data_IF_093391452244
#
_entry.id   IF_093391452244
#
_cell.length_a   1.000
_cell.length_b   1.000
_cell.length_c   1.000
_cell.angle_alpha   90.00
_cell.angle_beta   90.00
_cell.angle_gamma   90.00
#
_symmetry.space_group_name_H-M   'P 1'
#
loop_
_entity.id
_entity.type
_entity.pdbx_description
1 polymer ?
#
# COMPACT_ATOMS: atom_id res chain seq x y z
N UNK A 1 -6.53 42.59 -51.14
CA UNK A 1 -7.84 42.22 -50.93
C UNK A 1 -7.84 40.77 -50.47
N UNK A 2 -8.21 40.75 -49.22
CA UNK A 2 -7.69 39.51 -48.02
C UNK A 2 -8.77 38.47 -48.10
N UNK A 3 -8.38 37.67 -47.67
CA UNK A 3 -9.59 36.53 -46.63
C UNK A 3 -8.60 35.11 -46.25
N UNK A 4 -8.89 35.49 -45.49
CA UNK A 4 -8.84 34.85 -43.83
C UNK A 4 -8.52 33.25 -43.88
N UNK A 5 -7.92 32.91 -42.63
CA UNK A 5 -7.70 31.65 -42.01
C UNK A 5 -8.63 30.90 -41.29
N UNK A 6 -9.59 30.20 -41.81
CA UNK A 6 -10.95 29.63 -40.64
C UNK A 6 -11.43 28.04 -41.11
N UNK A 7 -10.44 27.06 -41.24
CA UNK A 7 -11.04 25.57 -41.50
C UNK A 7 -9.88 25.15 -40.61
N UNK A 8 -9.59 24.86 -39.82
CA UNK A 8 -8.73 23.81 -38.91
C UNK A 8 -8.97 23.57 -37.24
N UNK A 9 -10.88 23.62 -37.61
CA UNK A 9 -11.44 22.98 -36.26
C UNK A 9 -12.35 22.22 -36.94
N UNK A 10 -12.56 21.06 -36.93
CA UNK A 10 -13.21 19.48 -36.65
C UNK A 10 -12.81 18.67 -36.99
N UNK A 11 -13.25 17.52 -36.14
CA UNK A 11 -12.84 16.18 -36.29
C UNK A 11 -11.68 15.91 -36.50
N UNK A 12 -10.96 14.64 -35.29
CA UNK A 12 -11.52 13.58 -34.57
C UNK A 12 -11.45 13.24 -33.79
N UNK A 13 -11.68 12.71 -32.48
CA UNK A 13 -11.55 12.51 -31.17
C UNK A 13 -13.11 12.29 -31.22
N UNK A 14 -13.82 10.44 -30.59
CA UNK A 14 -13.53 10.43 -29.32
C UNK A 14 -13.17 8.69 -28.85
N UNK A 15 -12.11 8.38 -27.92
CA UNK A 15 -12.05 7.39 -27.74
C UNK A 15 -11.15 7.35 -26.14
N UNK A 16 -11.70 8.61 -25.19
CA UNK A 16 -11.45 7.95 -23.85
C UNK A 16 -12.12 8.75 -23.03
N UNK A 17 -13.38 7.42 -23.00
CA UNK A 17 -13.84 7.54 -22.00
C UNK A 17 -14.03 6.24 -20.65
N UNK A 18 -13.30 6.63 -19.93
CA UNK A 18 -13.32 6.20 -18.38
C UNK A 18 -12.39 6.80 -17.29
N UNK A 19 -12.79 8.09 -17.44
CA UNK A 19 -11.98 8.67 -16.02
C UNK A 19 -13.60 9.05 -15.18
N UNK A 20 -14.08 8.17 -14.86
CA UNK A 20 -14.61 8.30 -13.41
C UNK A 20 -14.10 9.66 -12.13
N UNK A 21 -14.74 10.73 -12.56
CA UNK A 21 -14.93 11.40 -11.39
C UNK A 21 -14.74 11.01 -9.55
N UNK A 22 -13.67 11.31 -9.14
CA UNK A 22 -13.97 11.86 -7.81
C UNK A 22 -13.38 13.37 -7.37
N UNK A 23 -15.10 14.01 -8.10
CA UNK A 23 -15.24 15.46 -7.60
C UNK A 23 -15.85 15.20 -6.10
N UNK A 24 -15.07 16.22 -4.84
CA UNK A 24 -15.67 16.74 -4.47
C UNK A 24 -17.58 16.36 -3.42
N UNK A 25 -17.06 15.78 -2.40
CA UNK A 25 -17.80 16.39 -1.26
C UNK A 25 -17.25 17.07 -0.03
N UNK A 26 -16.88 18.10 -0.05
CA UNK A 26 -16.97 18.92 0.83
C UNK A 26 -18.21 20.50 1.00
N UNK A 27 -18.98 20.30 1.83
CA UNK A 27 -19.88 21.20 1.43
C UNK A 27 -19.91 21.73 3.45
N UNK A 28 -19.55 22.95 3.20
CA UNK A 28 -19.49 23.59 4.51
C UNK A 28 -21.11 23.57 4.67
N UNK A 29 -21.27 22.91 5.99
CA UNK A 29 -22.59 22.48 6.61
C UNK A 29 -22.81 24.17 7.12
N UNK A 30 -23.92 24.66 7.26
CA UNK A 30 -23.86 26.12 7.56
C UNK A 30 -24.64 25.92 9.44
N UNK A 31 -24.10 26.11 10.48
CA UNK A 31 -24.99 26.29 11.52
C UNK A 31 -25.93 26.95 11.55
N UNK A 32 -26.59 25.89 12.26
CA UNK A 32 -28.57 26.35 12.21
C UNK A 32 -28.08 27.33 13.62
N UNK A 33 -29.13 28.96 13.32
CA UNK A 33 -29.46 29.68 14.72
C UNK A 33 -29.56 28.91 16.05
N UNK A 34 -29.00 29.55 16.88
CA UNK A 34 -29.50 29.01 18.05
C UNK A 34 -31.29 29.33 18.48
N UNK A 35 -32.00 28.06 19.00
CA UNK A 35 -33.45 28.42 19.57
C UNK A 35 -33.52 28.98 20.14
N UNK A 36 -34.90 30.45 20.53
CA UNK A 36 -34.94 30.89 21.35
C UNK A 36 -35.44 30.20 23.10
N UNK A 37 -35.08 30.44 23.79
CA UNK A 37 -35.40 29.93 25.08
C UNK A 37 -36.96 30.11 25.58
N UNK A 38 -37.41 28.72 25.88
CA UNK A 38 -38.44 28.30 26.10
C UNK A 38 -38.85 28.83 27.68
N UNK A 39 -39.88 29.63 28.08
CA UNK A 39 -40.10 29.94 29.44
C UNK A 39 -40.10 28.90 30.47
N UNK A 40 -40.43 28.76 32.04
CA UNK A 40 -39.96 27.43 32.54
C UNK A 40 -41.63 26.48 32.84
N UNK A 41 -41.67 25.63 32.25
CA UNK A 41 -42.63 24.96 32.29
C UNK A 41 -42.25 23.78 33.66
N UNK A 42 -43.48 23.72 34.66
CA UNK A 42 -43.62 23.21 35.71
C UNK A 42 -43.55 22.08 35.54
N UNK A 43 -42.90 20.96 35.94
CA UNK A 43 -42.44 19.51 35.23
C UNK A 43 -43.12 18.98 36.54
N UNK A 44 -44.70 18.24 36.25
CA UNK A 44 -45.00 17.88 37.72
C UNK A 44 -44.61 16.81 38.13
N UNK A 45 -43.75 16.06 39.34
CA UNK A 45 -43.27 15.04 39.62
C UNK A 45 -44.19 14.07 40.09
N UNK A 46 -42.91 12.88 38.84
CA UNK A 46 -43.69 11.55 38.91
C UNK A 46 -42.64 10.54 39.82
N UNK A 47 -43.13 10.24 40.79
CA UNK A 47 -42.65 8.95 42.02
C UNK A 47 -41.67 8.58 41.31
N UNK A 48 -40.14 9.19 41.90
CA UNK A 48 -39.19 8.09 42.02
C UNK A 48 -38.77 6.32 42.23
N UNK A 49 -38.10 5.80 40.98
CA UNK A 49 -37.91 4.52 41.31
C UNK A 49 -36.66 4.04 42.48
N UNK A 50 -36.94 2.98 43.42
CA UNK A 50 -36.00 3.08 44.57
C UNK A 50 -34.59 2.92 44.08
N UNK A 51 -33.59 4.10 44.64
CA UNK A 51 -32.44 4.14 44.32
C UNK A 51 -31.63 2.49 43.52
N UNK A 52 -31.26 2.21 42.41
CA UNK A 52 -30.14 1.44 42.51
C UNK A 52 -28.91 0.96 43.14
N UNK A 53 -28.34 -0.14 43.62
CA UNK A 53 -27.09 -0.33 44.51
C UNK A 53 -26.16 0.54 43.44
N UNK A 54 -25.16 1.17 43.92
CA UNK A 54 -23.93 1.62 43.44
C UNK A 54 -23.38 0.59 42.67
N UNK A 55 -23.04 1.04 41.69
CA UNK A 55 -22.15 -0.11 40.56
C UNK A 55 -20.38 -0.09 41.25
N UNK A 56 -19.95 -1.27 41.33
CA UNK A 56 -18.96 -1.50 42.04
C UNK A 56 -17.93 -0.88 41.32
N UNK A 57 -16.51 0.17 42.29
CA UNK A 57 -15.88 0.93 41.76
C UNK A 57 -14.84 -0.18 40.57
N UNK A 58 -15.24 0.50 39.32
CA UNK A 58 -14.41 -0.11 38.34
C UNK A 58 -12.97 -0.15 38.38
N UNK A 59 -12.02 -1.35 38.63
CA UNK A 59 -11.16 -1.46 38.92
C UNK A 59 -10.12 -0.51 38.36
N UNK A 60 -9.44 -0.28 38.50
CA UNK A 60 -8.20 0.82 38.07
C UNK A 60 -7.41 -0.06 36.77
N UNK A 61 -7.44 0.30 35.65
CA UNK A 61 -6.73 -0.32 34.63
C UNK A 61 -5.12 -0.74 35.38
N UNK A 62 -4.96 -2.19 34.90
CA UNK A 62 -3.89 -2.95 35.49
C UNK A 62 -2.51 -2.31 34.64
N UNK A 63 -1.61 -2.32 34.77
CA UNK A 63 -0.22 -1.89 34.56
C UNK A 63 0.12 -2.62 33.20
N UNK A 64 0.09 -1.70 32.43
CA UNK A 64 -0.01 -2.11 31.08
C UNK A 64 1.65 -3.39 31.07
N UNK A 65 1.67 -4.72 31.52
CA UNK A 65 2.89 -5.73 31.16
C UNK A 65 2.94 -5.33 29.82
N UNK A 66 4.44 -4.80 29.76
CA UNK A 66 4.90 -5.16 27.59
C UNK A 66 4.63 -6.50 27.25
N UNK A 67 3.70 -7.14 26.95
CA UNK A 67 3.73 -8.36 26.04
C UNK A 67 5.39 -8.55 25.08
N UNK A 68 5.92 -9.71 24.97
CA UNK A 68 7.13 -9.70 23.92
C UNK A 68 6.27 -9.30 22.59
N UNK A 69 5.42 -9.73 22.26
CA UNK A 69 4.56 -9.14 20.95
C UNK A 69 4.38 -7.85 20.90
N UNK A 70 3.61 -6.87 22.48
CA UNK A 70 4.21 -5.58 21.96
C UNK A 70 5.62 -5.19 21.73
N UNK A 71 6.28 -5.92 22.58
CA UNK A 71 8.05 -5.41 22.25
C UNK A 71 8.41 -5.57 20.88
N UNK A 72 7.83 -6.49 20.14
CA UNK A 72 8.39 -6.22 18.66
C UNK A 72 7.71 -5.68 17.83
N UNK A 73 6.10 -5.32 18.12
CA UNK A 73 5.77 -4.39 17.62
C UNK A 73 6.30 -2.99 17.68
N UNK A 74 6.56 -2.32 18.97
CA UNK A 74 7.10 -1.34 19.19
C UNK A 74 8.28 -1.19 18.15
N UNK A 75 9.15 -2.08 18.45
CA UNK A 75 10.55 -2.84 17.39
C UNK A 75 10.18 -2.31 15.70
N UNK A 76 9.17 -2.93 15.88
CA UNK A 76 8.78 -2.79 14.26
C UNK A 76 8.76 -1.40 13.68
N UNK A 77 7.85 -0.59 15.12
CA UNK A 77 7.25 0.86 14.48
C UNK A 77 8.80 2.35 14.76
N UNK A 78 9.94 1.85 15.52
CA UNK A 78 11.11 1.87 15.22
C UNK A 78 11.63 2.33 14.44
N UNK A 79 11.71 0.75 13.93
CA UNK A 79 12.86 0.42 12.72
C UNK A 79 11.99 1.43 11.53
N UNK A 80 10.98 1.12 11.10
CA UNK A 80 10.61 2.11 10.09
C UNK A 80 10.88 3.43 10.01
N UNK A 81 11.55 4.31 11.08
CA UNK A 81 12.08 5.21 11.27
C UNK A 81 13.52 4.85 10.28
N UNK A 82 14.30 3.99 10.43
CA UNK A 82 15.45 4.14 10.14
C UNK A 82 15.86 4.71 8.86
N UNK A 83 17.30 5.29 8.25
CA UNK A 83 17.86 5.33 7.28
C UNK A 83 18.49 4.17 6.74
N UNK A 84 18.30 3.99 5.91
CA UNK A 84 18.90 2.53 4.59
C UNK A 84 20.16 2.48 5.75
N UNK A 85 21.40 3.75 5.84
CA UNK A 85 22.87 3.28 6.65
C UNK A 85 22.56 3.08 8.37
N UNK A 86 21.70 3.39 8.63
CA UNK A 86 20.79 2.68 10.35
C UNK A 86 20.27 1.77 10.23
N UNK A 87 19.56 0.88 9.05
CA UNK A 87 19.06 -0.21 8.96
C UNK A 87 20.10 -1.07 9.05
N UNK A 88 21.06 -0.72 7.98
CA UNK A 88 22.50 -1.68 8.25
C UNK A 88 23.10 -1.98 9.24
N UNK A 89 23.68 -0.85 10.09
CA UNK A 89 23.99 -0.84 11.18
C UNK A 89 23.48 -2.00 12.01
N UNK A 90 21.83 -1.57 12.48
CA UNK A 90 21.25 -1.96 13.46
C UNK A 90 21.48 -3.70 13.07
N UNK A 91 20.95 -3.93 11.63
CA UNK A 91 21.27 -5.57 11.30
C UNK A 91 22.41 -6.25 11.52
N UNK A 92 23.63 -5.09 11.52
CA UNK A 92 25.07 -5.94 11.30
C UNK A 92 25.30 -6.12 13.70
N UNK A 93 24.66 -5.12 14.02
CA UNK A 93 24.49 -5.30 15.65
C UNK A 93 23.86 -6.67 16.19
N UNK A 94 22.60 -6.76 15.26
CA UNK A 94 21.68 -7.96 15.72
C UNK A 94 22.13 -9.37 15.34
N UNK A 95 22.91 -9.18 14.31
CA UNK A 95 23.85 -10.42 13.59
C UNK A 95 24.84 -10.95 14.15
N UNK A 96 25.84 -10.36 15.46
CA UNK A 96 26.75 -10.77 16.25
C UNK A 96 26.26 -11.11 17.84
N UNK A 97 24.67 -10.77 17.80
CA UNK A 97 24.17 -11.78 18.57
C UNK A 97 23.87 -13.24 19.17
N UNK A 98 23.34 -13.72 20.21
CA UNK A 98 22.65 -14.61 19.79
C UNK A 98 22.11 -14.98 19.21
N UNK A 99 21.70 -16.14 18.69
CA UNK A 99 20.01 -16.43 17.67
C UNK A 99 18.99 -16.80 18.59
N UNK A 100 19.01 -15.69 19.65
CA UNK A 100 17.36 -16.30 20.17
C UNK A 100 16.40 -16.23 19.41
N UNK A 101 14.99 -16.32 19.63
CA UNK A 101 14.05 -16.08 18.55
C UNK A 101 13.45 -14.83 18.76
N UNK A 102 14.04 -14.05 19.68
CA UNK A 102 13.57 -12.38 20.01
C UNK A 102 14.49 -11.49 19.09
N UNK A 103 15.99 -12.08 18.97
CA UNK A 103 16.96 -11.66 18.06
C UNK A 103 16.25 -12.06 16.40
N UNK A 104 15.97 -13.21 16.37
CA UNK A 104 15.63 -13.48 14.80
C UNK A 104 14.71 -12.98 14.32
N UNK A 105 13.77 -12.18 14.93
CA UNK A 105 12.36 -11.74 14.82
C UNK A 105 12.64 -10.29 14.65
N UNK A 106 14.08 -9.62 14.98
CA UNK A 106 14.16 -8.17 15.49
C UNK A 106 15.00 -8.25 14.15
N UNK A 107 15.83 -9.13 13.52
CA UNK A 107 16.85 -8.95 12.66
C UNK A 107 15.35 -9.35 11.12
N UNK A 108 14.49 -10.21 11.01
CA UNK A 108 13.38 -10.09 10.24
C UNK A 108 13.11 -8.98 9.97
N UNK A 109 12.54 -7.94 11.48
CA UNK A 109 11.84 -7.02 11.26
C UNK A 109 13.10 -5.57 10.22
N UNK A 110 14.23 -5.70 10.67
CA UNK A 110 15.18 -5.13 10.22
C UNK A 110 15.42 -5.22 8.78
N UNK A 111 15.46 -6.64 8.27
CA UNK A 111 15.15 -6.60 6.71
C UNK A 111 14.14 -6.90 6.25
N UNK A 112 12.92 -6.46 6.47
CA UNK A 112 11.38 -5.86 5.99
C UNK A 112 11.97 -4.27 5.41
N UNK A 113 12.54 -3.95 6.27
CA UNK A 113 12.71 -2.36 5.94
C UNK A 113 13.69 -2.40 4.90
N UNK A 114 14.78 -2.81 5.02
CA UNK A 114 15.79 -2.38 3.84
C UNK A 114 15.41 -2.51 2.39
N UNK A 115 14.48 -3.60 2.48
CA UNK A 115 13.43 -4.36 1.10
C UNK A 115 14.75 -3.91 0.26
N UNK A 116 15.90 -4.48 -0.02
CA UNK A 116 17.19 -5.05 -0.65
C UNK A 116 16.52 -6.67 -1.20
N UNK A 117 16.69 -6.66 -2.52
CA UNK A 117 16.76 -7.72 -3.22
C UNK A 117 17.12 -8.78 -2.46
N UNK A 118 16.10 -10.29 -2.45
CA UNK A 118 16.32 -11.29 -1.18
C UNK A 118 15.87 -11.18 0.16
N UNK A 119 15.95 -9.97 0.87
CA UNK A 119 15.60 -9.70 1.80
C UNK A 119 14.41 -10.60 1.98
N UNK A 120 13.48 -10.21 1.80
CA UNK A 120 12.34 -10.70 1.88
C UNK A 120 12.19 -12.12 2.39
N UNK A 121 12.78 -12.98 1.29
CA UNK A 121 13.02 -14.92 1.48
C UNK A 121 13.98 -14.57 2.99
N UNK A 122 14.67 -13.69 3.06
CA UNK A 122 15.54 -14.15 4.37
C UNK A 122 15.38 -13.70 6.08
N UNK A 123 14.20 -12.86 5.11
CA UNK A 123 12.99 -12.52 6.49
C UNK A 123 12.15 -13.89 7.13
N UNK A 124 11.66 -14.13 5.68
CA UNK A 124 10.98 -15.22 5.96
C UNK A 124 11.35 -16.58 6.46
N UNK A 125 12.85 -17.07 6.14
CA UNK A 125 13.69 -18.07 6.69
C UNK A 125 13.72 -17.78 8.30
N UNK A 126 14.02 -16.62 8.64
CA UNK A 126 14.48 -16.48 9.93
C UNK A 126 13.04 -16.85 10.83
N UNK A 127 11.75 -15.91 10.19
CA UNK A 127 10.51 -16.37 11.20
C UNK A 127 10.64 -17.73 10.93
N UNK A 128 10.55 -18.44 10.19
CA UNK A 128 10.21 -20.04 9.92
C UNK A 128 10.94 -20.05 11.31
N UNK A 129 12.30 -20.51 11.20
CA UNK A 129 12.92 -20.90 12.42
C UNK A 129 12.53 -20.18 13.72
N UNK A 130 11.90 -19.12 14.23
CA UNK A 130 11.49 -18.59 14.85
C UNK A 130 9.87 -19.64 15.53
N UNK A 131 9.35 -19.55 14.68
CA UNK A 131 8.12 -21.03 14.34
C UNK A 131 8.35 -22.27 14.81
N UNK A 132 9.69 -23.07 14.51
CA UNK A 132 9.96 -24.17 14.37
C UNK A 132 10.60 -24.16 15.74
N UNK A 133 11.10 -23.52 16.38
CA UNK A 133 11.53 -23.31 17.88
C UNK A 133 10.28 -23.21 19.01
N UNK A 134 10.39 -24.23 20.11
CA UNK A 134 9.55 -24.80 21.04
C UNK A 134 9.48 -23.49 22.27
N UNK A 135 10.03 -23.07 23.00
CA UNK A 135 10.42 -22.42 24.01
C UNK A 135 9.27 -21.34 24.16
N UNK A 136 9.31 -21.02 25.30
CA UNK A 136 8.27 -20.41 26.22
C UNK A 136 8.16 -19.09 25.03
N UNK A 137 9.12 -18.26 25.13
CA UNK A 137 9.48 -16.92 24.55
C UNK A 137 9.30 -17.29 22.95
N UNK A 138 9.54 -18.40 22.22
CA UNK A 138 9.15 -18.27 20.95
C UNK A 138 7.14 -18.43 20.34
N UNK A 139 6.75 -19.33 21.50
CA UNK A 139 5.59 -19.32 21.51
C UNK A 139 4.68 -18.53 21.52
N UNK A 140 5.52 -17.22 22.54
CA UNK A 140 4.55 -16.03 22.60
C UNK A 140 4.48 -15.65 21.47
N UNK A 141 5.68 -15.40 20.30
CA UNK A 141 5.88 -14.63 19.02
C UNK A 141 5.25 -15.34 17.87
N UNK A 142 5.02 -16.69 17.96
CA UNK A 142 4.31 -17.59 17.00
C UNK A 142 3.20 -16.91 16.10
N UNK A 143 2.39 -16.33 17.03
CA UNK A 143 0.65 -15.66 16.47
C UNK A 143 1.40 -14.55 15.18
N UNK A 144 2.75 -13.89 15.60
CA UNK A 144 2.84 -12.64 15.02
C UNK A 144 3.93 -13.44 13.97
N UNK A 145 4.67 -14.11 14.14
CA UNK A 145 5.57 -14.61 13.14
C UNK A 145 5.12 -15.30 11.46
N UNK A 146 3.07 -15.77 12.33
CA UNK A 146 2.38 -16.18 11.06
C UNK A 146 1.55 -15.76 10.45
N UNK A 147 1.66 -14.58 10.74
CA UNK A 147 0.70 -13.16 10.09
C UNK A 147 1.89 -12.62 9.29
N UNK A 148 2.86 -12.70 9.72
CA UNK A 148 4.20 -11.80 9.02
C UNK A 148 4.71 -12.87 7.73
N UNK A 149 4.63 -14.11 7.88
CA UNK A 149 5.14 -14.98 6.85
C UNK A 149 4.47 -15.10 5.49
N UNK A 150 2.92 -14.70 6.18
CA UNK A 150 1.58 -14.47 5.57
C UNK A 150 1.89 -13.19 3.97
N UNK A 151 2.25 -12.53 5.07
CA UNK A 151 2.06 -11.07 3.94
C UNK A 151 3.96 -10.92 3.59
N UNK A 152 4.60 -11.80 3.67
CA UNK A 152 5.92 -12.22 2.79
C UNK A 152 6.05 -12.74 1.72
N UNK A 153 4.97 -13.98 1.73
CA UNK A 153 4.45 -15.06 0.74
C UNK A 153 4.02 -14.33 -0.12
N UNK A 154 2.88 -13.28 0.16
CA UNK A 154 2.09 -12.42 -0.61
C UNK A 154 2.45 -11.40 -1.41
N UNK A 155 3.54 -10.88 -0.79
CA UNK A 155 4.68 -9.73 -1.51
C UNK A 155 5.18 -10.60 -2.16
N UNK A 156 6.17 -11.75 -2.35
CA UNK A 156 7.11 -12.72 -2.93
C UNK A 156 5.75 -12.55 -4.73
N UNK A 157 4.65 -13.22 -4.53
CA UNK A 157 3.32 -13.27 -5.41
C UNK A 157 3.53 -12.29 -6.18
N UNK A 158 3.34 -11.16 -5.40
CA UNK A 158 3.20 -9.54 -6.40
C UNK A 158 4.02 -9.42 -6.89
N UNK A 159 5.60 -9.65 -6.12
CA UNK A 159 7.02 -9.27 -7.29
C UNK A 159 7.05 -9.86 -9.04
N UNK A 160 6.94 -11.60 -8.42
CA UNK A 160 6.40 -12.43 -9.82
C UNK A 160 5.50 -11.93 -10.58
N UNK A 161 4.09 -11.48 -10.49
CA UNK A 161 3.16 -10.83 -10.97
C UNK A 161 4.03 -9.88 -11.79
N UNK A 162 4.18 -9.00 -11.08
CA UNK A 162 4.84 -7.41 -11.78
C UNK A 162 6.44 -8.20 -12.66
N UNK A 163 7.08 -8.83 -12.14
CA UNK A 163 7.81 -9.24 -13.14
C UNK A 163 7.37 -9.91 -14.43
N UNK A 164 6.73 -10.87 -14.14
CA UNK A 164 5.88 -11.40 -15.39
C UNK A 164 5.05 -9.90 -16.44
N UNK A 165 4.49 -9.43 -15.62
CA UNK A 165 3.70 -7.58 -16.60
C UNK A 165 4.73 -7.35 -17.54
N UNK A 166 5.78 -7.21 -16.82
CA UNK A 166 6.95 -6.28 -17.04
C UNK A 166 7.80 -6.77 -18.58
N UNK A 167 7.81 -8.04 -18.23
CA UNK A 167 8.29 -9.22 -18.95
C UNK A 167 7.60 -8.95 -20.77
N UNK A 168 5.99 -9.07 -20.52
CA UNK A 168 5.30 -8.92 -21.54
C UNK A 168 5.02 -7.73 -21.90
N UNK A 169 5.02 -6.79 -21.53
CA UNK A 169 5.56 -5.00 -21.78
C UNK A 169 6.44 -5.23 -22.91
N UNK A 170 7.76 -5.59 -22.88
CA UNK A 170 9.04 -5.59 -23.14
C UNK A 170 8.49 -6.48 -24.56
N UNK A 171 7.83 -7.48 -24.71
CA UNK A 171 7.64 -8.28 -25.83
C UNK A 171 6.77 -7.43 -26.81
N UNK A 172 5.75 -7.26 -26.03
CA UNK A 172 4.73 -6.70 -26.75
C UNK A 172 5.27 -5.35 -27.83
N UNK A 173 6.32 -4.68 -26.88
CA UNK A 173 6.59 -3.26 -27.08
C UNK A 173 7.88 -3.71 -28.54
N UNK A 174 8.49 -4.85 -28.52
CA UNK A 174 9.21 -5.22 -29.61
C UNK A 174 8.30 -5.84 -30.72
N UNK A 175 6.96 -6.51 -30.50
CA UNK A 175 6.34 -6.70 -31.55
C UNK A 175 5.65 -5.02 -32.46
N UNK A 176 5.80 -4.03 -31.81
CA UNK A 176 5.18 -3.57 -32.22
C UNK A 176 6.26 -2.65 -33.07
N UNK A 177 7.10 -2.37 -32.50
CA UNK A 177 8.82 -1.94 -33.06
C UNK A 177 8.57 -2.69 -34.54
N UNK A 178 8.65 -4.13 -34.47
CA UNK A 178 9.28 -4.84 -35.90
C UNK A 178 7.71 -4.44 -36.73
N UNK A 179 6.14 -4.21 -36.00
CA UNK A 179 5.22 -4.41 -36.88
C UNK A 179 5.83 -2.69 -37.55
N UNK A 180 6.03 -1.57 -37.24
CA UNK A 180 6.43 -0.31 -37.10
C UNK A 180 7.73 -0.44 -38.78
N UNK A 181 8.58 -1.17 -38.57
CA UNK A 181 9.31 -1.35 -39.47
C UNK A 181 8.93 -1.85 -40.30
N UNK A 182 7.88 -3.04 -40.70
CA UNK A 182 7.19 -3.71 -41.97
C UNK A 182 6.52 -2.55 -42.26
N UNK A 183 5.49 -1.65 -42.04
CA UNK A 183 5.01 -0.42 -42.21
C UNK A 183 5.83 0.68 -43.18
N UNK A 184 6.98 0.52 -42.29
CA UNK A 184 7.71 1.93 -42.89
C UNK A 184 8.48 1.51 -44.14
N UNK A 185 8.55 -0.07 -43.91
CA UNK A 185 9.62 -0.54 -45.30
C UNK A 185 8.36 -0.57 -46.32
N UNK A 186 7.07 -1.23 -46.30
CA UNK A 186 5.87 -1.10 -47.42
C UNK A 186 5.70 0.43 -47.98
N UNK A 187 5.60 1.13 -46.90
CA UNK A 187 5.99 3.00 -47.54
C UNK A 187 7.01 3.58 -48.31
N UNK A 188 7.94 2.79 -48.07
CA UNK A 188 9.61 2.95 -48.97
C UNK A 188 9.56 2.33 -50.12
N UNK A 189 8.30 1.07 -50.08
CA UNK A 189 8.44 0.58 -51.63
C UNK A 189 7.38 1.46 -52.13
N UNK A 190 6.07 1.99 -51.15
CA UNK A 190 5.09 2.46 -51.98
C UNK A 190 5.51 3.72 -52.47
N UNK A 191 6.52 4.98 -52.30
CA UNK A 191 6.88 5.39 -52.56
C UNK A 191 8.27 5.38 -53.78
N UNK A 192 8.52 4.54 -53.74
CA UNK A 192 9.79 3.81 -54.96
C UNK A 192 9.02 3.41 -56.59
N UNK A 193 7.76 2.69 -55.51
CA UNK A 193 7.17 2.61 -57.17
C UNK A 193 7.12 3.61 -58.17
N UNK A 194 7.52 3.77 -59.45
CA UNK A 194 7.36 4.81 -60.72
C UNK A 194 6.27 5.40 -60.89
N UNK A 195 5.97 6.23 -60.88
CA UNK A 195 4.64 7.00 -61.54
C UNK A 195 5.16 6.48 -63.06
N UNK A 196 4.19 5.76 -63.12
CA UNK A 196 3.92 5.66 -64.66
C UNK A 196 2.93 6.95 -65.84
N UNK A 197 4.23 7.32 -66.65
CA UNK A 197 3.81 8.72 -67.27
C UNK A 197 2.72 8.43 -68.23
N UNK A 198 1.86 9.37 -68.00
CA UNK A 198 0.18 8.81 -69.04
C UNK A 198 1.17 9.38 -70.22
N UNK A 199 0.68 8.47 -71.26
CA UNK A 199 1.13 8.61 -72.51
C UNK A 199 -0.15 9.23 -73.34
N UNK A 200 0.00 10.13 -74.07
CA UNK A 200 -1.22 11.38 -74.40
C UNK A 200 -1.46 10.13 -75.54
#
# INVERSE_FOLDING_TARGET
>A
MPLEPAALVRLLAPGLAAAALTVGCAAPIPLPPPPPEPPPMVIAVMPEPPPAPPPPPAAAPAPVETTPAAAMLAYADRVRGLTPPNAAAELSRLTGQDPTPGNLFQMALVLMQTRAPGDSARAAQLLQRVQAEDTPDARTLHPLARQLLAHLNEQRRLEEMVDRQSQQLRDTQRRAEQLQDRLEALRAIERARPNRPATP
#
